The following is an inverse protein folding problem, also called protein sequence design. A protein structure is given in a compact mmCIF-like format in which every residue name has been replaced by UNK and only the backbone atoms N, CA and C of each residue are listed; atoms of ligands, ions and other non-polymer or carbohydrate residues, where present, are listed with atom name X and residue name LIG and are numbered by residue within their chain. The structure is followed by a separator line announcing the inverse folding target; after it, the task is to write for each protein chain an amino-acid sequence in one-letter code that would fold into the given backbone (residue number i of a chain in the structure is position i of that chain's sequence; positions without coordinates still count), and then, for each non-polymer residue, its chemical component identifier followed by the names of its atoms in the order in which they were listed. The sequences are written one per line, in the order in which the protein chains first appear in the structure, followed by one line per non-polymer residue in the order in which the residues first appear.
data_IF_479969895380
#
_entry.id   IF_479969895380
#
_cell.length_a   1.000
_cell.length_b   1.000
_cell.length_c   1.000
_cell.angle_alpha   90.00
_cell.angle_beta   90.00
_cell.angle_gamma   90.00
#
_symmetry.space_group_name_H-M   'P 1'
#
loop_
_entity.id
_entity.type
_entity.pdbx_description
1 polymer ?
#
# COMPACT_ATOMS: atom_id res chain seq x y z
N UNK A 1 -9.70 2.02 10.55
CA UNK A 1 -9.96 0.45 10.82
C UNK A 1 -11.12 0.18 10.66
N UNK A 2 -11.39 1.05 11.91
CA UNK A 2 -12.97 0.45 12.88
C UNK A 2 -14.43 1.18 11.85
N UNK A 3 -14.41 2.29 11.12
CA UNK A 3 -15.73 2.52 10.92
C UNK A 3 -16.91 2.20 10.08
N UNK A 4 -16.26 1.02 9.40
CA UNK A 4 -17.60 0.54 8.82
C UNK A 4 -18.19 -1.04 9.60
N UNK A 5 -18.80 -1.50 10.60
CA UNK A 5 -19.14 -2.32 11.46
C UNK A 5 -20.56 -3.05 11.04
N UNK A 6 -21.88 -2.02 10.60
CA UNK A 6 -22.90 -2.99 10.37
C UNK A 6 -23.01 -2.45 9.67
N UNK A 7 -24.46 -2.86 9.06
CA UNK A 7 -25.16 -3.01 7.79
C UNK A 7 -25.74 -1.39 7.66
N UNK A 8 -25.99 -0.88 6.79
CA UNK A 8 -26.62 0.09 6.54
C UNK A 8 -25.65 1.42 6.41
N UNK A 9 -24.73 1.11 7.61
CA UNK A 9 -23.85 2.58 7.65
C UNK A 9 -22.91 2.78 5.56
N UNK A 10 -22.80 1.65 4.80
CA UNK A 10 -21.90 1.98 3.92
C UNK A 10 -23.62 3.24 3.00
N UNK A 11 -24.73 2.47 3.00
CA UNK A 11 -25.67 3.17 2.12
C UNK A 11 -25.82 4.68 2.90
N UNK A 12 -25.98 4.66 4.31
CA UNK A 12 -25.72 5.96 4.65
C UNK A 12 -24.48 7.11 3.92
N UNK A 13 -23.24 6.74 3.97
CA UNK A 13 -22.37 7.39 3.52
C UNK A 13 -22.55 7.84 2.32
N UNK A 14 -22.97 6.82 1.82
CA UNK A 14 -23.03 7.15 0.22
C UNK A 14 -24.39 7.89 0.17
N UNK A 15 -25.45 8.72 0.76
CA UNK A 15 -26.71 8.66 0.75
C UNK A 15 -26.19 10.36 1.49
N UNK A 16 -25.24 10.50 2.12
CA UNK A 16 -24.40 11.65 2.49
C UNK A 16 -23.44 12.75 1.53
N UNK A 17 -22.86 11.63 0.88
CA UNK A 17 -22.16 11.72 0.08
C UNK A 17 -22.62 12.70 -1.35
N UNK A 18 -23.99 11.62 -1.29
CA UNK A 18 -24.44 13.00 -2.44
C UNK A 18 -25.45 13.80 -2.71
N UNK A 19 -25.84 14.24 -0.98
CA UNK A 19 -25.60 15.50 -0.67
C UNK A 19 -24.70 16.55 -0.05
N UNK A 20 -23.55 16.06 -0.25
CA UNK A 20 -22.75 16.74 -0.58
C UNK A 20 -21.77 16.84 -1.74
N UNK A 21 -22.31 16.50 -2.77
CA UNK A 21 -21.39 16.54 -4.05
C UNK A 21 -21.64 18.01 -4.90
N UNK A 22 -20.43 17.98 -5.05
CA UNK A 22 -19.42 17.32 -5.75
C UNK A 22 -18.54 16.29 -4.17
N UNK A 23 -18.25 15.21 -4.11
CA UNK A 23 -17.85 14.45 -3.02
C UNK A 23 -16.75 13.01 -3.36
N UNK A 24 -15.55 12.99 -2.72
CA UNK A 24 -14.78 12.05 -2.98
C UNK A 24 -15.10 10.67 -1.78
N UNK A 25 -15.72 9.62 -2.03
CA UNK A 25 -15.61 8.27 -1.15
C UNK A 25 -14.36 7.74 -0.98
N UNK A 26 -13.34 7.58 -0.06
CA UNK A 26 -12.30 6.66 -0.01
C UNK A 26 -12.45 5.78 0.61
N UNK A 27 -12.29 4.23 0.23
CA UNK A 27 -12.55 2.94 1.01
C UNK A 27 -11.05 2.77 0.73
N UNK A 28 -10.37 2.35 1.85
CA UNK A 28 -9.28 1.72 1.87
C UNK A 28 -9.62 0.19 2.45
N UNK A 29 -8.62 -0.54 1.55
CA UNK A 29 -8.70 -2.33 1.69
C UNK A 29 -9.93 -3.03 1.93
N UNK A 30 -10.79 -2.59 0.45
CA UNK A 30 -12.39 -3.21 -0.04
C UNK A 30 -12.45 -4.73 0.92
N UNK A 31 -10.98 -5.28 0.64
CA UNK A 31 -11.00 -6.43 0.41
C UNK A 31 -11.36 -7.27 2.27
N UNK A 32 -11.14 -6.41 2.98
CA UNK A 32 -12.08 -6.74 3.86
C UNK A 32 -13.41 -6.82 4.40
N UNK A 33 -13.98 -6.01 3.35
CA UNK A 33 -15.38 -5.76 3.48
C UNK A 33 -15.93 -7.39 3.45
N UNK A 34 -15.21 -8.17 2.60
CA UNK A 34 -15.68 -9.06 1.86
C UNK A 34 -15.29 -10.79 3.04
N UNK A 35 -15.01 -10.30 4.30
CA UNK A 35 -14.56 -11.16 5.19
C UNK A 35 -13.01 -11.94 4.42
N UNK A 36 -12.04 -12.73 5.20
CA UNK A 36 -10.70 -13.51 4.92
C UNK A 36 -11.28 -14.84 4.41
N UNK A 37 -12.51 -15.30 4.43
CA UNK A 37 -12.71 -16.43 4.14
C UNK A 37 -13.07 -17.17 2.67
N UNK A 38 -11.99 -17.61 2.18
CA UNK A 38 -12.04 -17.81 0.83
C UNK A 38 -13.23 -18.14 -0.04
N UNK A 39 -14.26 -19.04 1.32
CA UNK A 39 -15.17 -20.32 0.70
C UNK A 39 -16.55 -19.08 0.53
N UNK A 40 -16.63 -18.21 1.05
CA UNK A 40 -17.88 -17.22 1.13
C UNK A 40 -18.34 -16.21 0.86
N UNK A 41 -17.12 -15.55 -0.22
CA UNK A 41 -17.22 -14.35 -0.79
C UNK A 41 -18.50 -13.83 -1.53
N UNK A 42 -19.22 -14.70 -1.72
CA UNK A 42 -20.71 -14.40 -2.42
C UNK A 42 -21.96 -14.00 -1.04
N UNK A 43 -21.36 -14.44 0.48
CA UNK A 43 -22.71 -13.84 0.84
C UNK A 43 -22.46 -12.45 2.16
N UNK A 44 -20.83 -12.10 1.61
CA UNK A 44 -20.88 -10.81 3.05
C UNK A 44 -21.73 -9.90 2.64
N UNK A 45 -22.37 -9.62 3.71
CA UNK A 45 -23.66 -8.29 3.76
C UNK A 45 -23.08 -7.05 3.34
N UNK A 46 -21.84 -6.56 4.16
CA UNK A 46 -20.98 -5.43 3.68
C UNK A 46 -20.63 -5.22 2.65
N UNK A 47 -20.16 -6.01 1.67
CA UNK A 47 -19.74 -6.00 0.08
C UNK A 47 -21.13 -6.14 -0.69
N UNK A 48 -22.11 -6.86 -0.12
CA UNK A 48 -23.04 -6.76 -1.00
C UNK A 48 -23.78 -5.31 -0.83
N UNK A 49 -23.95 -4.26 -0.27
CA UNK A 49 -24.27 -3.48 0.62
C UNK A 49 -23.46 -2.32 -0.20
N UNK A 50 -22.29 -2.73 -0.49
CA UNK A 50 -21.30 -1.51 -1.07
C UNK A 50 -21.66 -1.71 -2.69
N UNK A 51 -21.72 -2.99 -3.15
CA UNK A 51 -21.94 -2.74 -5.01
C UNK A 51 -23.53 -2.54 -4.77
N UNK A 52 -24.09 -2.73 -4.36
CA UNK A 52 -25.54 -2.32 -4.46
C UNK A 52 -25.17 -0.47 -4.13
N UNK A 53 -24.39 0.34 -3.13
CA UNK A 53 -24.10 1.69 -2.82
C UNK A 53 -24.01 2.40 -4.49
N UNK A 54 -22.96 1.60 -4.85
CA UNK A 54 -22.05 1.73 -6.10
C UNK A 54 -22.76 1.86 -7.47
N UNK A 55 -23.75 0.67 -7.48
CA UNK A 55 -24.54 0.88 -8.97
C UNK A 55 -26.46 1.10 -8.57
N UNK A 56 -26.14 1.09 -7.43
CA UNK A 56 -28.13 1.37 -6.99
C UNK A 56 -28.72 2.11 -7.80
N UNK A 57 -30.21 1.95 -7.22
CA UNK A 57 -31.09 2.76 -8.33
C UNK A 57 -30.79 4.20 -8.06
N UNK A 58 -30.42 4.87 -7.05
CA UNK A 58 -29.94 6.24 -7.18
C UNK A 58 -29.18 6.53 -7.76
N UNK A 59 -28.56 7.35 -8.66
CA UNK A 59 -27.62 7.64 -9.60
C UNK A 59 -26.25 8.76 -8.52
N UNK A 60 -25.12 7.98 -8.52
CA UNK A 60 -24.20 8.73 -7.65
C UNK A 60 -23.56 10.11 -8.81
N UNK A 61 -24.56 10.49 -9.15
CA UNK A 61 -24.14 11.87 -10.06
C UNK A 61 -23.16 12.95 -8.64
N UNK A 62 -22.07 13.16 -9.06
CA UNK A 62 -20.86 14.16 -8.56
C UNK A 62 -20.05 13.33 -7.04
N UNK A 63 -20.67 12.31 -7.21
CA UNK A 63 -19.51 11.16 -6.40
C UNK A 63 -18.69 10.56 -6.84
N UNK A 64 -17.08 10.19 -6.52
CA UNK A 64 -16.32 9.57 -7.10
C UNK A 64 -15.90 8.73 -5.91
N UNK A 65 -15.91 7.62 -6.07
CA UNK A 65 -15.15 6.79 -5.29
C UNK A 65 -13.77 5.67 -5.71
N UNK A 66 -13.18 6.11 -4.56
CA UNK A 66 -11.67 5.53 -4.82
C UNK A 66 -11.78 4.49 -3.79
N UNK A 67 -11.18 2.98 -4.26
CA UNK A 67 -10.81 2.35 -3.13
C UNK A 67 -9.40 1.42 -3.47
N UNK A 68 -9.21 1.02 -2.13
CA UNK A 68 -7.96 0.38 -2.58
C UNK A 68 -7.92 -1.03 -2.44
N UNK A 69 -7.16 -1.84 -2.47
CA UNK A 69 -7.10 -3.29 -2.64
C UNK A 69 -5.54 -4.25 -2.54
N UNK A 70 -5.32 -4.85 -1.47
CA UNK A 70 -3.82 -5.45 -1.91
C UNK A 70 -4.51 -6.77 -2.25
N UNK A 71 -5.46 -7.21 -3.06
CA UNK A 71 -5.88 -8.43 -3.20
C UNK A 71 -7.08 -8.38 -4.35
N UNK A 72 -6.89 -7.86 -5.74
CA UNK A 72 -7.19 -7.30 -7.01
C UNK A 72 -8.47 -8.32 -6.94
N UNK A 73 -7.89 -10.25 -7.75
CA UNK A 73 -7.93 -11.23 -7.68
C UNK A 73 -9.45 -11.40 -6.84
N UNK A 74 -9.99 -11.38 -5.39
CA UNK A 74 -10.40 -11.32 -4.61
C UNK A 74 -11.78 -10.59 -5.04
N UNK A 75 -11.80 -9.62 -6.13
CA UNK A 75 -12.72 -8.94 -6.38
C UNK A 75 -13.41 -8.42 -8.00
N UNK A 76 -12.35 -9.33 -8.33
CA UNK A 76 -12.48 -9.09 -9.83
C UNK A 76 -14.09 -9.30 -10.43
N UNK A 77 -14.56 -10.92 -9.52
CA UNK A 77 -15.66 -10.86 -10.32
C UNK A 77 -17.48 -10.20 -10.17
N UNK A 78 -16.85 -10.06 -8.83
CA UNK A 78 -18.20 -8.72 -8.36
C UNK A 78 -17.91 -7.60 -8.85
N UNK A 79 -17.23 -7.25 -8.96
CA UNK A 79 -16.45 -5.57 -9.21
C UNK A 79 -16.76 -5.10 -10.83
N UNK A 80 -15.94 -6.29 -11.22
CA UNK A 80 -15.35 -5.73 -13.22
C UNK A 80 -16.22 -6.13 -14.12
N UNK A 81 -17.04 -7.38 -13.86
CA UNK A 81 -18.27 -7.30 -14.74
C UNK A 81 -19.55 -6.50 -14.66
N UNK A 82 -19.52 -5.65 -14.42
CA UNK A 82 -20.63 -4.91 -14.29
C UNK A 82 -21.02 -3.41 -14.49
N UNK A 83 -20.86 -2.77 -15.60
CA UNK A 83 -21.22 -1.41 -15.84
C UNK A 83 -21.64 -0.64 -14.68
N UNK A 84 -21.58 0.39 -14.42
CA UNK A 84 -21.47 1.63 -12.84
C UNK A 84 -20.97 1.08 -12.19
N UNK A 85 -20.02 0.32 -11.46
CA UNK A 85 -19.13 -0.15 -10.38
C UNK A 85 -18.23 0.78 -10.67
N UNK A 86 -16.41 0.01 -11.03
CA UNK A 86 -15.08 0.48 -11.07
C UNK A 86 -15.29 1.08 -12.31
N UNK A 87 -14.98 1.99 -13.25
CA UNK A 87 -14.89 2.60 -14.17
C UNK A 87 -13.19 1.94 -14.90
N UNK A 88 -12.32 2.67 -14.13
CA UNK A 88 -10.94 2.62 -13.54
C UNK A 88 -10.22 1.40 -12.52
N UNK A 89 -9.27 1.24 -13.34
CA UNK A 89 -8.60 0.50 -12.37
C UNK A 89 -7.20 1.15 -12.89
N UNK A 90 -6.38 0.77 -11.52
CA UNK A 90 -4.87 1.19 -11.52
C UNK A 90 -4.11 0.38 -10.52
N UNK A 91 -3.44 -0.40 -11.49
CA UNK A 91 -2.18 -1.57 -10.38
C UNK A 91 -0.71 -0.87 -9.81
N UNK A 92 -0.56 -0.89 -8.72
CA UNK A 92 0.52 -0.05 -8.56
C UNK A 92 1.86 -1.05 -7.91
N UNK A 93 2.49 -1.27 -9.05
CA UNK A 93 3.52 -2.46 -8.67
C UNK A 93 5.06 -2.01 -8.08
N UNK A 94 5.67 -2.42 -8.29
CA UNK A 94 7.05 -1.45 -7.12
C UNK A 94 7.70 -0.68 -8.05
N UNK A 95 8.26 0.10 -7.47
CA UNK A 95 8.75 1.59 -8.31
C UNK A 95 9.80 1.13 -9.21
N UNK A 96 10.15 1.70 -10.32
CA UNK A 96 11.32 1.63 -11.23
C UNK A 96 12.53 2.61 -10.54
N UNK A 97 13.49 2.18 -10.92
CA UNK A 97 14.91 2.57 -10.17
C UNK A 97 14.55 4.08 -10.12
N UNK A 98 14.18 4.93 -11.08
CA UNK A 98 14.35 6.52 -11.12
C UNK A 98 12.97 6.64 -10.02
N UNK A 99 12.23 6.21 -9.73
CA UNK A 99 11.06 6.58 -9.06
C UNK A 99 11.58 6.01 -7.82
N UNK A 100 12.76 5.03 -7.44
CA UNK A 100 13.03 4.72 -6.11
C UNK A 100 13.61 5.78 -5.92
N UNK A 101 15.11 5.81 -6.66
CA UNK A 101 15.58 7.41 -6.43
C UNK A 101 14.83 8.86 -5.49
N UNK A 102 13.53 9.04 -6.53
CA UNK A 102 13.06 10.15 -6.15
C UNK A 102 12.59 10.06 -4.65
N UNK A 103 11.47 8.53 -4.26
CA UNK A 103 11.40 8.58 -2.74
C UNK A 103 12.08 8.87 -1.96
N UNK A 104 13.11 8.22 -2.23
CA UNK A 104 14.75 7.86 -1.19
C UNK A 104 15.21 9.21 -1.39
N UNK A 105 15.20 10.25 -1.95
CA UNK A 105 15.68 11.99 -1.83
C UNK A 105 14.41 12.04 -1.27
N UNK A 106 12.94 12.19 -1.40
CA UNK A 106 12.51 13.13 -0.47
C UNK A 106 12.60 12.45 0.82
N UNK A 107 12.53 10.70 1.03
CA UNK A 107 12.77 10.91 2.71
C UNK A 107 13.57 11.07 3.04
N UNK A 108 15.04 11.50 2.62
CA UNK A 108 16.22 11.85 2.77
C UNK A 108 16.03 13.23 3.36
N UNK A 109 15.25 14.19 2.45
CA UNK A 109 15.27 15.27 2.78
C UNK A 109 15.04 15.90 3.72
N UNK A 110 14.26 15.58 5.10
CA UNK A 110 14.06 16.13 6.47
C UNK A 110 15.57 15.98 6.96
N UNK A 111 15.94 14.92 6.81
CA UNK A 111 17.19 14.51 7.88
C UNK A 111 18.77 15.49 7.44
N UNK A 112 19.53 15.75 8.15
CA UNK A 112 20.61 15.83 7.99
C UNK A 112 21.22 14.53 7.00
N UNK A 113 22.11 14.90 5.93
CA UNK A 113 22.96 13.44 5.58
C UNK A 113 24.39 14.28 4.95
N UNK A 114 25.05 13.21 4.90
CA UNK A 114 26.94 12.83 4.82
C UNK A 114 26.71 12.34 3.47
N UNK A 115 27.31 12.85 2.04
CA UNK A 115 27.25 12.28 1.16
C UNK A 115 26.75 10.68 0.91
N UNK A 116 25.11 10.41 1.17
CA UNK A 116 24.86 9.04 0.47
C UNK A 116 24.79 9.46 -0.85
N UNK A 117 25.66 8.02 -1.50
CA UNK A 117 25.39 7.79 -3.08
C UNK A 117 23.76 6.72 -3.17
N UNK A 118 22.91 7.63 -3.28
CA UNK A 118 21.32 7.35 -3.49
C UNK A 118 20.96 6.21 -4.42
N UNK A 119 22.14 6.77 -5.97
CA UNK A 119 22.35 5.45 -7.03
C UNK A 119 22.88 4.18 -6.77
N UNK A 120 23.76 4.13 -5.36
CA UNK A 120 24.53 2.75 -5.00
C UNK A 120 23.33 2.33 -4.12
N UNK A 121 22.35 2.88 -3.22
CA UNK A 121 21.21 2.66 -2.76
C UNK A 121 20.32 1.87 -3.61
N UNK A 122 19.97 2.65 -4.89
CA UNK A 122 18.63 2.28 -5.39
C UNK A 122 19.06 0.93 -6.57
N UNK A 123 20.02 0.86 -6.59
CA UNK A 123 20.50 -0.74 -7.34
C UNK A 123 20.24 -1.74 -6.52
N UNK A 124 20.57 -1.55 -4.93
CA UNK A 124 20.21 -2.76 -4.20
C UNK A 124 18.65 -3.08 -3.65
N UNK A 125 17.68 -2.00 -4.05
CA UNK A 125 16.21 -1.71 -3.13
C UNK A 125 15.48 -2.31 -4.58
N UNK A 126 16.17 -3.33 -5.22
CA UNK A 126 15.36 -3.72 -6.56
C UNK A 126 13.60 -4.44 -5.52
N UNK A 127 12.63 -4.57 -6.20
CA UNK A 127 11.24 -5.09 -5.21
C UNK A 127 11.25 -4.13 -4.14
N UNK A 128 11.55 -2.90 -3.79
CA UNK A 128 11.02 -2.35 -2.62
C UNK A 128 10.10 -1.45 -2.58
N UNK A 129 8.86 -1.85 -1.99
CA UNK A 129 7.86 -0.86 -2.02
C UNK A 129 8.36 0.36 -1.78
N UNK A 130 7.21 1.92 -1.74
CA UNK A 130 7.65 3.10 -1.02
C UNK A 130 7.73 2.70 0.30
N UNK A 131 6.73 2.11 1.10
CA UNK A 131 7.03 1.63 2.62
C UNK A 131 8.13 0.93 2.93
N UNK A 132 9.14 -0.11 2.09
CA UNK A 132 9.98 -0.24 2.70
C UNK A 132 11.77 0.50 2.56
N UNK A 133 11.09 1.35 1.41
CA UNK A 133 12.23 2.60 0.93
C UNK A 133 11.96 3.50 2.26
N UNK A 134 10.93 4.10 2.87
CA UNK A 134 11.02 4.74 3.72
C UNK A 134 11.06 4.10 5.00
N UNK A 135 10.53 2.60 5.55
CA UNK A 135 11.64 1.95 6.11
C UNK A 135 13.07 2.21 6.78
N UNK A 136 13.62 1.81 5.06
CA UNK A 136 15.17 1.97 5.06
C UNK A 136 16.20 3.27 5.62
N UNK A 137 15.04 4.50 5.33
CA UNK A 137 15.07 5.81 5.74
C UNK A 137 15.30 6.14 7.54
N UNK A 138 13.86 5.82 7.96
CA UNK A 138 14.05 5.47 8.87
C UNK A 138 14.93 4.83 9.94
N UNK A 139 15.63 3.56 9.47
CA UNK A 139 16.29 2.75 10.12
C UNK A 139 17.70 3.16 10.22
N UNK A 140 18.02 4.04 8.92
CA UNK A 140 19.28 4.36 9.03
C UNK A 140 19.18 5.60 9.65
N UNK A 141 18.33 6.26 10.29
CA UNK A 141 18.31 7.59 10.66
C UNK A 141 18.46 6.94 12.32
N UNK A 142 17.91 6.10 12.35
CA UNK A 142 17.74 5.15 14.05
C UNK A 142 19.08 4.90 14.76
N UNK A 143 19.89 4.35 13.52
CA UNK A 143 21.36 3.90 13.32
C UNK A 143 22.22 5.34 13.96
N UNK A 144 22.37 6.16 13.33
CA UNK A 144 22.55 7.21 12.86
C UNK A 144 22.50 8.17 14.42
N UNK A 145 21.02 8.02 14.49
CA UNK A 145 20.81 8.76 16.35
C UNK A 145 21.95 8.34 17.31
N UNK A 146 21.21 6.90 17.01
CA UNK A 146 22.01 5.47 18.60
C UNK A 146 23.62 6.44 18.39
N UNK A 147 24.09 6.63 17.41
CA UNK A 147 25.67 6.74 17.42
C UNK A 147 25.74 8.26 17.67
N UNK A 148 24.98 9.28 17.73
CA UNK A 148 25.05 10.10 18.22
C UNK A 148 24.59 10.56 19.54
N UNK A 149 24.86 9.37 20.56
CA UNK A 149 23.99 9.14 21.21
C UNK A 149 22.95 10.17 21.91
N UNK A 150 22.02 9.68 21.04
CA UNK A 150 20.59 10.64 21.09
C UNK A 150 20.10 11.40 21.14
N UNK A 151 21.75 12.46 20.18
CA UNK A 151 21.16 13.68 20.15
C UNK A 151 21.22 14.17 18.55
N UNK A 152 20.04 14.84 18.46
CA UNK A 152 19.16 15.07 17.15
C UNK A 152 19.92 15.94 16.36
N UNK A 153 20.49 17.11 17.28
CA UNK A 153 20.75 18.13 16.53
C UNK A 153 22.59 17.47 15.77
N UNK A 154 23.28 16.85 16.45
CA UNK A 154 24.99 15.95 16.05
C UNK A 154 23.83 14.73 15.11
N UNK A 155 22.92 14.50 14.85
CA UNK A 155 22.64 13.11 14.12
C UNK A 155 22.76 13.79 12.11
N UNK A 156 23.34 12.72 11.81
CA UNK A 156 23.48 12.74 10.37
C UNK A 156 23.82 11.88 9.55
N UNK A 157 22.85 11.21 8.89
CA UNK A 157 22.56 9.77 8.03
C UNK A 157 24.20 10.16 7.12
N UNK A 158 24.75 8.89 7.10
CA UNK A 158 25.91 8.95 6.40
C UNK A 158 25.77 7.60 5.59
N UNK A 159 26.80 7.10 4.54
CA UNK A 159 26.39 6.17 3.54
C UNK A 159 26.26 5.10 4.58
N UNK A 160 27.01 4.62 5.38
CA UNK A 160 27.32 3.64 6.34
C UNK A 160 26.46 3.25 6.84
N UNK A 161 25.49 4.37 7.28
CA UNK A 161 24.14 4.01 8.13
C UNK A 161 23.49 3.06 6.79
N UNK A 162 22.90 4.14 5.90
CA UNK A 162 22.25 3.64 4.90
C UNK A 162 22.20 1.77 4.50
N UNK A 163 23.62 1.56 4.32
CA UNK A 163 24.36 0.21 4.06
C UNK A 163 24.03 -0.58 4.95
N UNK A 164 24.00 -0.31 6.20
CA UNK A 164 23.49 -0.94 7.46
C UNK A 164 21.95 -1.30 7.80
N UNK A 165 21.41 -0.29 7.51
CA UNK A 165 19.91 -0.37 7.24
C UNK A 165 19.23 -1.50 6.60
N UNK A 166 20.39 -0.93 5.14
CA UNK A 166 19.74 -1.95 4.04
C UNK A 166 19.92 -3.40 4.57
N UNK A 167 21.04 -3.75 4.92
CA UNK A 167 21.67 -5.48 5.52
C UNK A 167 20.86 -5.90 6.51
N UNK A 168 20.18 -5.31 7.82
CA UNK A 168 18.86 -5.48 8.17
C UNK A 168 17.85 -5.63 7.86
N UNK A 169 17.20 -4.81 6.81
CA UNK A 169 15.79 -5.08 5.71
C UNK A 169 15.96 -5.97 5.15
N UNK A 170 17.22 -6.51 4.32
CA UNK A 170 17.17 -7.59 3.56
C UNK A 170 17.24 -8.78 4.37
N UNK A 171 18.21 -8.77 5.62
CA UNK A 171 18.15 -9.59 6.36
C UNK A 171 16.64 -10.68 6.55
N UNK A 172 15.77 -9.17 7.23
CA UNK A 172 14.94 -9.73 7.36
C UNK A 172 13.84 -10.18 6.39
N UNK A 173 13.80 -9.97 5.38
CA UNK A 173 13.07 -9.98 4.48
C UNK A 173 13.41 -11.57 3.94
N UNK A 174 14.39 -11.87 3.75
CA UNK A 174 15.33 -13.46 3.30
C UNK A 174 14.21 -14.69 4.65
N UNK A 175 14.58 -13.91 6.14
CA UNK A 175 13.94 -14.84 6.97
C UNK A 175 12.61 -15.13 6.74
N UNK A 176 11.72 -13.72 6.45
CA UNK A 176 9.98 -14.04 6.37
C UNK A 176 10.03 -14.39 4.94
N UNK A 177 10.75 -14.69 4.42
CA UNK A 177 10.27 -15.50 2.84
C UNK A 177 10.60 -16.55 3.52
N UNK A 178 11.84 -17.46 3.68
CA UNK A 178 11.70 -18.82 4.37
C UNK A 178 10.93 -19.18 5.64
N UNK A 179 9.92 -18.68 6.42
CA UNK A 179 9.29 -18.93 7.63
C UNK A 179 7.90 -19.14 6.52
N UNK A 180 7.81 -18.19 5.20
CA UNK A 180 6.48 -18.39 4.66
C UNK A 180 6.50 -19.53 3.55
N UNK A 181 7.60 -20.54 3.43
CA UNK A 181 7.68 -21.59 2.63
C UNK A 181 8.19 -21.15 1.02
N UNK A 182 8.69 -19.47 0.65
CA UNK A 182 8.67 -19.22 -0.29
C UNK A 182 9.99 -19.41 -0.89
N UNK A 183 10.51 -20.37 -1.90
CA UNK A 183 11.42 -20.90 -1.69
C UNK A 183 12.09 -19.62 -2.88
N UNK A 184 13.41 -19.48 -3.08
CA UNK A 184 14.00 -18.14 -4.05
C UNK A 184 13.96 -18.83 -5.54
N UNK A 185 13.51 -20.12 -5.31
CA UNK A 185 13.54 -20.95 -7.11
C UNK A 185 12.18 -21.38 -7.90
N UNK A 186 11.26 -20.49 -7.66
CA UNK A 186 9.60 -20.54 -8.01
C UNK A 186 9.04 -19.28 -8.72
N UNK A 187 9.76 -18.10 -8.40
CA UNK A 187 8.64 -16.73 -9.32
C UNK A 187 8.99 -16.66 -10.94
N UNK A 188 9.05 -17.76 -11.41
CA UNK A 188 9.10 -17.42 -12.83
C UNK A 188 7.65 -18.09 -13.69
N UNK A 189 6.95 -18.40 -12.79
CA UNK A 189 5.46 -18.49 -13.58
C UNK A 189 4.33 -17.41 -13.50
N UNK A 190 4.49 -16.72 -14.89
CA UNK A 190 3.31 -15.98 -15.38
C UNK A 190 1.85 -16.02 -14.14
N UNK A 191 1.86 -14.72 -14.15
CA UNK A 191 0.32 -14.89 -13.46
C UNK A 191 0.13 -13.70 -14.79
N UNK A 192 -0.02 -13.70 -15.55
CA UNK A 192 -0.88 -13.45 -17.26
C UNK A 192 -1.08 -14.43 -18.20
N UNK A 193 -2.52 -15.01 -17.96
CA UNK A 193 -2.80 -15.46 -18.64
C UNK A 193 -4.48 -15.14 -18.66
#
# INVERSE_FOLDING_TARGET
RDAIKHEGQISEIYKMARHLAPTLVIIEDIDTLGGLDRTSVHDHPLLGEFLNALSGVERNSGVITLATTNYPQHLDWALADRPGRFDSRIEFGYPNPEARRQILEKYLAPFNTKKINVKEVVKRTEEFSGAYLQELVQTAFMLAFEQSDYQEDKTSISQQHMESALDLLLNQRKQSKKERGISSESDNTNYYG
#
